data_IF_896394135012
#
_entry.id   IF_896394135012
#
_cell.length_a   1.000
_cell.length_b   1.000
_cell.length_c   1.000
_cell.angle_alpha   90.00
_cell.angle_beta   90.00
_cell.angle_gamma   90.00
#
_symmetry.space_group_name_H-M   'P 1'
#
loop_
_entity.id
_entity.type
_entity.pdbx_description
1 polymer ?
#
# COMPACT_ATOMS: atom_id res chain seq x y z
N UNK A 1 43.55 40.74 -0.03
CA UNK A 1 43.84 38.98 -0.34
C UNK A 1 42.88 38.15 0.13
N UNK A 2 41.63 38.25 -0.23
CA UNK A 2 40.58 37.17 0.59
C UNK A 2 39.44 37.03 -0.69
N UNK A 3 39.62 37.33 -1.72
CA UNK A 3 39.09 37.06 -3.18
C UNK A 3 39.26 35.76 -3.93
N UNK A 4 40.61 35.03 -3.68
CA UNK A 4 41.31 33.72 -4.46
C UNK A 4 40.62 32.62 -3.91
N UNK A 5 40.26 32.31 -2.33
CA UNK A 5 40.03 30.95 -1.52
C UNK A 5 38.84 30.28 -1.89
N UNK A 6 37.75 31.05 -2.25
CA UNK A 6 36.23 31.04 -2.29
C UNK A 6 35.80 30.38 -3.40
N UNK A 7 36.73 30.68 -4.73
CA UNK A 7 36.53 30.00 -5.90
C UNK A 7 36.67 28.93 -5.75
N UNK A 8 37.72 28.54 -5.30
CA UNK A 8 38.22 27.02 -5.11
C UNK A 8 37.67 26.12 -4.68
N UNK A 9 36.56 26.54 -3.41
CA UNK A 9 35.83 25.72 -2.99
C UNK A 9 34.81 24.87 -3.33
N UNK A 10 34.08 26.30 -4.69
CA UNK A 10 33.26 25.94 -4.97
C UNK A 10 33.56 24.47 -6.42
N UNK A 11 34.02 24.88 -6.59
CA UNK A 11 34.58 23.49 -7.92
C UNK A 11 34.70 22.11 -7.56
N UNK A 12 34.95 21.63 -5.87
CA UNK A 12 35.13 20.22 -5.54
C UNK A 12 33.53 20.07 -4.81
N UNK A 13 32.79 20.41 -4.64
CA UNK A 13 31.61 20.12 -4.79
C UNK A 13 30.60 19.77 -5.66
N UNK A 14 30.87 20.60 -7.01
CA UNK A 14 30.11 19.87 -8.39
C UNK A 14 31.04 18.65 -8.98
N UNK A 15 31.84 18.07 -8.21
CA UNK A 15 33.17 17.09 -8.72
C UNK A 15 32.48 14.97 -8.06
N UNK A 16 31.56 15.28 -6.88
CA UNK A 16 31.34 14.12 -6.44
C UNK A 16 29.87 13.52 -7.07
N UNK A 17 28.86 14.89 -7.72
CA UNK A 17 27.68 14.00 -8.48
C UNK A 17 27.39 13.32 -9.31
N UNK A 18 28.67 13.41 -9.80
CA UNK A 18 29.16 12.77 -11.47
C UNK A 18 29.45 11.10 -12.00
N UNK A 19 29.18 10.15 -10.22
CA UNK A 19 30.25 8.88 -10.62
C UNK A 19 29.04 7.98 -9.55
N UNK A 20 28.39 7.67 -10.24
CA UNK A 20 27.47 6.13 -9.31
C UNK A 20 26.50 5.43 -10.38
N UNK A 21 27.01 4.80 -11.28
CA UNK A 21 26.28 3.71 -12.19
C UNK A 21 25.45 3.03 -11.74
N UNK A 22 25.16 2.88 -10.30
CA UNK A 22 24.66 1.85 -9.85
C UNK A 22 22.98 1.79 -9.61
N UNK A 23 22.23 2.88 -10.04
CA UNK A 23 21.09 2.89 -10.11
C UNK A 23 20.12 2.47 -11.86
N UNK A 24 20.74 1.27 -11.93
CA UNK A 24 19.75 0.35 -12.98
C UNK A 24 18.53 0.36 -12.58
N UNK A 25 17.45 1.01 -12.93
CA UNK A 25 16.17 1.19 -13.04
C UNK A 25 15.52 0.05 -14.32
N UNK A 26 15.82 -1.26 -14.67
CA UNK A 26 15.18 -2.18 -14.96
C UNK A 26 13.63 -2.30 -14.37
N UNK A 27 12.53 -1.80 -14.59
CA UNK A 27 11.84 -1.81 -13.98
C UNK A 27 10.62 -0.86 -14.85
N UNK A 28 10.68 -0.54 -16.65
CA UNK A 28 9.86 -0.12 -16.98
C UNK A 28 8.79 -0.92 -17.42
N UNK A 29 7.34 -1.32 -16.48
CA UNK A 29 6.65 -2.30 -16.40
C UNK A 29 5.27 -1.58 -17.29
N UNK A 30 5.80 -1.76 -18.69
CA UNK A 30 5.10 -1.00 -19.66
C UNK A 30 3.52 -2.15 -19.72
N UNK A 31 2.16 -1.37 -19.08
CA UNK A 31 1.23 -1.93 -19.12
C UNK A 31 0.95 -1.81 -20.93
N UNK A 32 1.27 -2.64 -22.00
CA UNK A 32 0.13 -2.81 -22.94
C UNK A 32 -1.38 -3.25 -22.84
N UNK A 33 -1.96 -2.16 -22.91
CA UNK A 33 -3.67 -2.14 -23.15
C UNK A 33 -3.58 -2.69 -24.49
N UNK A 34 -3.95 -4.47 -24.19
CA UNK A 34 -4.10 -5.34 -25.20
C UNK A 34 -6.01 -5.29 -25.26
N UNK A 35 -6.91 -4.66 -26.40
CA UNK A 35 -8.00 -5.05 -26.19
C UNK A 35 -7.90 -6.45 -26.99
N UNK A 36 -8.93 -7.50 -26.16
CA UNK A 36 -9.57 -8.49 -26.57
C UNK A 36 -9.19 -10.17 -26.31
N UNK A 37 -10.21 -9.95 -25.05
CA UNK A 37 -10.51 -11.54 -24.84
C UNK A 37 -11.02 -12.73 -25.51
N UNK A 38 -9.88 -13.75 -25.75
CA UNK A 38 -10.37 -14.82 -26.32
C UNK A 38 -10.11 -16.19 -25.41
N UNK A 39 -11.30 -16.71 -25.47
CA UNK A 39 -11.15 -17.81 -24.13
C UNK A 39 -10.55 -19.24 -24.66
N UNK A 40 -9.71 -19.27 -23.76
CA UNK A 40 -8.79 -20.58 -23.54
C UNK A 40 -8.84 -21.27 -22.67
N UNK A 41 -9.24 -22.48 -22.33
CA UNK A 41 -9.75 -23.25 -20.95
C UNK A 41 -8.71 -25.01 -21.18
N UNK A 42 -7.92 -24.56 -20.51
CA UNK A 42 -7.00 -25.88 -20.04
C UNK A 42 -6.13 -25.16 -18.27
N UNK A 43 -6.46 -26.30 -17.41
CA UNK A 43 -6.58 -27.44 -17.80
C UNK A 43 -5.13 -28.27 -16.55
N UNK A 44 -5.73 -28.29 -15.17
CA UNK A 44 -4.68 -28.52 -14.27
C UNK A 44 -4.05 -27.90 -13.51
N UNK A 45 -3.90 -27.64 -11.99
CA UNK A 45 -3.36 -27.83 -11.40
C UNK A 45 -4.23 -28.92 -9.97
N UNK A 46 -3.57 -30.07 -9.20
CA UNK A 46 -4.24 -30.71 -8.11
C UNK A 46 -3.68 -29.89 -6.64
N UNK A 47 -4.32 -30.06 -6.15
CA UNK A 47 -3.52 -30.24 -4.72
C UNK A 47 -3.31 -28.98 -4.17
N UNK A 48 -3.93 -28.07 -3.91
CA UNK A 48 -4.08 -27.19 -2.44
C UNK A 48 -5.04 -27.40 -1.68
N UNK A 49 -4.61 -27.90 -0.30
CA UNK A 49 -5.75 -27.98 0.70
C UNK A 49 -6.61 -26.71 0.33
N UNK A 50 -7.54 -26.71 -0.01
CA UNK A 50 -8.27 -25.00 0.65
C UNK A 50 -8.94 -25.17 1.66
N UNK A 51 -7.88 -24.75 2.67
CA UNK A 51 -8.38 -24.62 4.14
C UNK A 51 -8.79 -23.46 4.35
N UNK A 52 -10.29 -23.70 4.04
CA UNK A 52 -11.58 -21.97 3.91
C UNK A 52 -11.06 -20.93 4.49
N UNK A 53 -10.21 -20.12 4.09
CA UNK A 53 -10.33 -19.39 4.75
C UNK A 53 -11.28 -18.76 5.79
N UNK A 54 -11.01 -18.56 7.19
CA UNK A 54 -12.42 -18.15 8.12
C UNK A 54 -12.86 -17.07 7.63
N UNK A 55 -14.03 -16.98 7.60
CA UNK A 55 -15.12 -15.98 7.62
C UNK A 55 -14.73 -14.84 8.44
N UNK A 56 -14.27 -13.59 7.66
CA UNK A 56 -13.40 -12.47 8.76
C UNK A 56 -14.82 -11.98 9.05
N UNK A 57 -14.98 -11.40 10.76
CA UNK A 57 -16.29 -10.60 11.25
C UNK A 57 -15.34 -9.04 10.97
N UNK A 58 -16.32 -8.44 10.18
CA UNK A 58 -15.81 -7.00 9.53
C UNK A 58 -14.80 -5.99 10.96
N UNK A 59 -14.38 -4.93 10.96
CA UNK A 59 -14.00 -3.99 11.65
C UNK A 59 -15.22 -4.15 12.83
N UNK A 60 -14.52 -3.42 14.27
CA UNK A 60 -14.98 -2.90 15.10
C UNK A 60 -15.71 -1.89 15.30
N UNK A 61 -16.27 -1.67 15.78
CA UNK A 61 -16.97 0.26 16.61
C UNK A 61 -16.11 0.87 16.84
N UNK A 62 -14.93 0.41 17.11
CA UNK A 62 -13.54 1.51 17.25
C UNK A 62 -13.12 1.85 15.79
N UNK A 63 -12.46 1.20 15.25
CA UNK A 63 -12.58 1.28 13.96
C UNK A 63 -13.54 2.41 13.20
N UNK A 64 -14.86 2.08 13.10
CA UNK A 64 -16.02 2.75 12.24
C UNK A 64 -17.07 2.70 12.67
N UNK A 65 -17.52 3.74 13.63
CA UNK A 65 -19.16 3.68 14.29
C UNK A 65 -19.95 4.32 13.28
N UNK A 66 -20.92 3.52 12.34
CA UNK A 66 -21.71 4.00 12.02
C UNK A 66 -23.06 4.14 12.20
N UNK A 67 -23.70 5.62 12.20
CA UNK A 67 -24.91 5.88 13.06
C UNK A 67 -25.89 5.44 12.03
N UNK A 68 -27.06 5.19 11.76
CA UNK A 68 -28.35 4.74 11.15
C UNK A 68 -28.65 5.76 10.41
N UNK A 69 -28.70 7.44 11.30
CA UNK A 69 -28.45 8.41 10.82
C UNK A 69 -27.89 9.14 9.64
N UNK A 70 -28.34 10.03 8.82
CA UNK A 70 -27.01 11.36 8.17
C UNK A 70 -26.39 11.83 9.10
N UNK A 71 -24.85 11.46 8.76
CA UNK A 71 -23.46 11.60 9.12
C UNK A 71 -23.57 13.44 8.95
N UNK A 72 -24.46 13.89 8.36
CA UNK A 72 -24.15 15.57 7.78
C UNK A 72 -25.04 15.51 6.18
N UNK A 73 -25.10 17.12 5.75
CA UNK A 73 -26.41 16.98 4.99
C UNK A 73 -26.00 16.57 3.40
N UNK A 74 -26.88 15.86 2.93
CA UNK A 74 -26.59 15.07 1.64
C UNK A 74 -25.69 13.82 2.09
N UNK A 75 -25.04 13.36 3.27
CA UNK A 75 -24.06 12.19 3.60
C UNK A 75 -24.97 10.97 3.66
N UNK A 76 -25.91 10.43 3.22
CA UNK A 76 -26.82 9.40 3.79
C UNK A 76 -26.93 8.30 2.44
N UNK A 77 -27.11 7.18 2.71
CA UNK A 77 -26.96 6.18 1.66
C UNK A 77 -27.95 5.87 0.40
N UNK A 78 -28.96 6.91 0.90
CA UNK A 78 -30.26 7.29 -0.62
C UNK A 78 -29.49 7.90 -1.03
N UNK A 79 -28.43 9.56 -0.78
CA UNK A 79 -28.30 10.12 -1.63
C UNK A 79 -26.94 10.33 -2.82
N UNK A 80 -26.40 11.46 -3.40
CA UNK A 80 -25.72 11.35 -3.99
C UNK A 80 -23.57 10.97 -4.04
N UNK A 81 -23.82 11.40 -2.97
CA UNK A 81 -22.58 10.48 -2.59
C UNK A 81 -22.79 8.99 -1.97
N UNK A 82 -21.94 7.98 -2.42
CA UNK A 82 -22.10 7.05 -2.23
C UNK A 82 -21.34 6.28 -0.76
N UNK A 83 -20.45 7.00 0.11
CA UNK A 83 -19.49 6.68 0.67
C UNK A 83 -19.64 7.89 2.40
N UNK A 84 -20.75 7.92 2.44
CA UNK A 84 -20.85 8.89 3.97
C UNK A 84 -20.22 8.17 5.12
N UNK A 85 -19.98 7.26 5.61
CA UNK A 85 -18.69 6.04 6.49
C UNK A 85 -17.97 7.26 6.27
N UNK A 86 -17.36 7.83 5.31
CA UNK A 86 -16.20 8.53 5.61
C UNK A 86 -15.96 9.56 6.62
N UNK A 87 -17.00 10.06 6.56
CA UNK A 87 -17.38 11.05 8.11
C UNK A 87 -17.50 10.24 9.41
N UNK A 88 -17.16 9.22 9.44
CA UNK A 88 -17.33 8.88 10.74
C UNK A 88 -16.19 8.37 11.02
N UNK A 89 -15.28 8.66 10.75
CA UNK A 89 -13.71 8.26 11.08
C UNK A 89 -13.02 9.01 12.14
N UNK A 90 -12.74 8.50 13.11
CA UNK A 90 -12.02 8.76 14.11
C UNK A 90 -10.01 9.46 13.84
N UNK A 91 -9.09 9.84 14.51
CA UNK A 91 -7.61 10.25 14.30
C UNK A 91 -7.00 8.57 14.60
N UNK A 92 -7.85 8.19 15.50
CA UNK A 92 -7.21 6.94 15.56
C UNK A 92 -7.76 5.56 14.78
N UNK A 93 -8.88 5.63 14.08
CA UNK A 93 -9.41 4.67 13.14
C UNK A 93 -8.17 4.11 12.56
N UNK A 94 -7.14 4.39 12.08
CA UNK A 94 -6.00 3.91 11.27
C UNK A 94 -5.33 2.78 12.32
N UNK A 95 -5.13 3.30 13.46
CA UNK A 95 -4.17 2.30 13.97
C UNK A 95 -4.87 1.48 14.88
N UNK A 96 -6.41 1.43 15.03
CA UNK A 96 -7.32 0.36 15.48
C UNK A 96 -7.66 -0.59 14.50
N UNK A 97 -7.58 -0.14 12.95
CA UNK A 97 -7.73 -1.08 12.21
C UNK A 97 -6.31 -1.92 11.96
N UNK A 98 -5.35 -1.55 12.09
CA UNK A 98 -3.61 -2.18 12.19
C UNK A 98 -4.21 -3.31 13.06
N UNK A 99 -4.37 -2.78 14.29
CA UNK A 99 -4.67 -3.65 15.34
C UNK A 99 -5.53 -5.22 15.12
N UNK A 100 -6.24 -4.78 14.59
CA UNK A 100 -7.59 -5.61 14.28
C UNK A 100 -7.35 -7.05 13.08
N UNK A 101 -6.31 -5.89 12.17
CA UNK A 101 -5.78 -7.05 11.34
C UNK A 101 -4.68 -7.79 10.84
N UNK A 102 -3.77 -7.61 12.06
CA UNK A 102 -2.81 -8.33 12.52
C UNK A 102 -3.12 -10.25 12.66
N UNK A 103 -4.20 -10.17 13.68
CA UNK A 103 -4.60 -11.41 13.51
C UNK A 103 -4.44 -11.90 12.14
N UNK A 104 -5.16 -11.29 11.35
CA UNK A 104 -5.29 -12.03 9.81
C UNK A 104 -3.83 -11.75 8.81
N UNK A 105 -2.66 -11.39 9.33
CA UNK A 105 -1.72 -10.76 8.39
C UNK A 105 -0.95 -12.40 8.52
N UNK A 106 -0.15 -12.53 7.45
CA UNK A 106 0.85 -13.76 7.02
C UNK A 106 2.09 -13.16 7.97
N UNK A 107 2.75 -14.48 8.42
CA UNK A 107 3.87 -14.45 9.65
C UNK A 107 4.35 -13.52 8.53
N UNK A 108 5.58 -12.31 9.45
CA UNK A 108 6.64 -11.42 8.46
C UNK A 108 7.42 -12.69 8.08
N UNK A 109 8.38 -12.78 6.80
CA UNK A 109 9.53 -13.22 6.35
C UNK A 109 10.86 -12.75 7.26
N UNK A 110 12.07 -13.94 7.79
CA UNK A 110 12.45 -13.80 7.89
C UNK A 110 14.22 -14.29 7.31
N UNK A 111 14.94 -13.12 7.58
CA UNK A 111 16.47 -13.87 6.66
C UNK A 111 17.12 -14.80 7.48
N UNK A 112 16.91 -14.82 8.62
CA UNK A 112 18.11 -16.02 9.53
C UNK A 112 17.26 -16.72 9.35
N UNK A 113 18.24 -18.06 8.90
CA UNK A 113 18.47 -19.55 9.19
C UNK A 113 17.64 -19.90 9.95
N UNK A 114 17.11 -20.66 10.31
CA UNK A 114 16.63 -21.62 11.49
C UNK A 114 18.13 -22.03 12.12
N UNK A 115 18.78 -21.61 13.24
CA UNK A 115 19.44 -22.48 14.15
C UNK A 115 19.51 -23.81 14.75
N UNK A 116 19.70 -24.74 13.78
CA UNK A 116 19.54 -26.14 14.32
C UNK A 116 20.03 -26.71 15.45
#
# INVERSE_FOLDING_TARGET
MAATVELRIASKILGLCRLNPRFQVCGSRLYSSAKGSSKSSSGGASGSSSTSTPNVTGLSKKVLDVPNTEVGPGASKSTAYKNPEYFCYNPASYFEAEVELLKYRCPQPSALTPKS
#
